data_IF_444230508194
#
_entry.id   IF_444230508194
#
_cell.length_a   1.000
_cell.length_b   1.000
_cell.length_c   1.000
_cell.angle_alpha   90.00
_cell.angle_beta   90.00
_cell.angle_gamma   90.00
#
_symmetry.space_group_name_H-M   'P 1'
#
loop_
_entity.id
_entity.type
_entity.pdbx_description
1 polymer ?
#
# COMPACT_ATOMS: atom_id res chain seq x y z
N UNK A 1 48.60 22.04 15.15
CA UNK A 1 47.41 21.76 16.50
C UNK A 1 45.69 22.05 15.76
N UNK A 2 45.96 21.89 14.40
CA UNK A 2 44.33 22.36 13.74
C UNK A 2 44.09 21.88 12.24
N UNK A 3 44.49 20.54 12.15
CA UNK A 3 43.90 20.21 10.52
C UNK A 3 43.53 19.00 11.33
N UNK A 4 43.45 18.19 12.25
CA UNK A 4 42.77 16.95 12.63
C UNK A 4 41.21 16.47 13.03
N UNK A 5 40.61 17.98 13.49
CA UNK A 5 39.55 18.08 13.51
C UNK A 5 38.36 18.26 12.78
N UNK A 6 39.05 18.95 11.19
CA UNK A 6 38.27 19.43 10.02
C UNK A 6 38.22 17.92 9.61
N UNK A 7 38.99 16.85 9.45
CA UNK A 7 38.61 15.79 8.82
C UNK A 7 37.22 14.72 9.68
N UNK A 8 37.29 14.98 10.83
CA UNK A 8 35.86 14.17 12.09
C UNK A 8 34.89 15.03 11.20
N UNK A 9 34.62 15.99 10.13
CA UNK A 9 33.49 16.63 10.29
C UNK A 9 32.60 16.13 8.78
N UNK A 10 33.62 15.27 8.14
CA UNK A 10 32.70 15.10 6.61
C UNK A 10 32.37 13.47 6.95
N UNK A 11 32.10 12.47 8.40
CA UNK A 11 30.81 11.79 7.82
C UNK A 11 29.50 12.70 7.59
N UNK A 12 29.73 12.57 6.30
CA UNK A 12 28.61 12.09 5.61
C UNK A 12 27.76 11.24 5.74
N UNK A 13 26.79 11.34 6.72
CA UNK A 13 25.17 10.62 7.30
C UNK A 13 24.28 10.52 5.94
N UNK A 14 25.15 9.28 5.30
CA UNK A 14 23.83 8.90 4.18
C UNK A 14 22.46 8.87 4.77
N UNK A 15 21.42 9.51 4.81
CA UNK A 15 20.29 9.42 5.52
C UNK A 15 19.67 8.49 4.85
N UNK A 16 18.96 7.29 5.22
CA UNK A 16 18.46 6.22 4.83
C UNK A 16 16.78 7.09 5.41
N UNK A 17 16.45 6.93 4.57
CA UNK A 17 14.81 7.83 4.05
C UNK A 17 14.10 6.57 4.26
N UNK A 18 13.23 6.29 4.99
CA UNK A 18 11.80 5.10 5.51
C UNK A 18 10.72 5.75 5.02
N UNK A 19 9.97 5.05 4.23
CA UNK A 19 8.40 5.58 3.58
C UNK A 19 7.65 4.63 5.31
N UNK A 20 6.42 4.90 5.57
CA UNK A 20 5.76 4.41 6.42
C UNK A 20 4.41 3.71 5.55
N UNK A 21 3.61 3.08 5.71
CA UNK A 21 2.54 2.35 5.28
C UNK A 21 1.85 1.67 6.29
N UNK A 22 0.49 2.36 6.81
CA UNK A 22 -0.44 2.01 7.46
C UNK A 22 -2.03 1.81 7.36
N UNK A 23 -2.07 0.32 7.68
CA UNK A 23 -3.51 -0.24 7.34
C UNK A 23 -3.41 -0.90 8.85
N UNK A 24 -4.86 -0.97 8.90
CA UNK A 24 -5.86 -1.83 9.75
C UNK A 24 -4.88 -3.25 10.22
N UNK A 25 -4.80 -4.16 11.44
CA UNK A 25 -4.31 -5.43 11.42
C UNK A 25 -5.04 -6.24 10.84
N UNK A 26 -6.23 -6.49 10.99
CA UNK A 26 -7.15 -7.27 11.06
C UNK A 26 -8.63 -6.60 10.37
N UNK A 27 -9.56 -7.43 9.53
CA UNK A 27 -10.66 -7.04 9.30
C UNK A 27 -11.67 -8.53 9.19
N UNK A 28 -12.30 -7.80 9.67
CA UNK A 28 -13.67 -9.55 9.98
C UNK A 28 -15.10 -9.09 9.27
N UNK A 29 -15.34 -10.06 8.62
CA UNK A 29 -16.95 -9.72 7.81
C UNK A 29 -17.43 -11.07 7.75
N UNK A 30 -18.90 -11.20 7.86
CA UNK A 30 -19.48 -11.88 7.15
C UNK A 30 -20.20 -12.34 5.83
N UNK A 31 -19.92 -13.41 5.15
CA UNK A 31 -20.35 -13.33 3.74
C UNK A 31 -21.31 -12.34 3.51
N UNK A 32 -20.66 -12.12 2.35
CA UNK A 32 -21.98 -10.99 1.40
C UNK A 32 -21.29 -9.62 1.43
N UNK A 33 -20.99 -9.60 3.04
CA UNK A 33 -20.43 -7.87 3.41
C UNK A 33 -19.20 -7.05 1.99
N UNK A 34 -19.21 -6.35 2.32
CA UNK A 34 -18.04 -5.29 1.30
C UNK A 34 -16.62 -5.18 2.51
N UNK A 35 -16.17 -5.46 1.89
CA UNK A 35 -14.53 -5.36 2.77
C UNK A 35 -14.41 -3.69 2.25
N UNK A 36 -13.52 -3.13 3.43
CA UNK A 36 -12.54 -1.78 3.10
C UNK A 36 -11.88 -1.68 3.99
N UNK A 37 -10.40 -1.61 3.38
CA UNK A 37 -9.09 -1.66 4.24
C UNK A 37 -8.58 -0.74 3.43
N UNK A 38 -8.25 0.26 3.90
CA UNK A 38 -7.47 1.60 4.37
C UNK A 38 -5.82 1.83 4.40
N UNK A 39 -5.01 2.30 3.84
CA UNK A 39 -3.60 2.27 3.49
C UNK A 39 -3.05 3.75 3.98
N UNK A 40 -2.81 4.27 4.54
CA UNK A 40 -2.25 5.87 4.80
C UNK A 40 -0.45 5.34 4.79
N UNK A 41 -0.51 6.50 3.65
CA UNK A 41 1.30 6.60 3.43
C UNK A 41 1.81 7.85 3.93
N UNK A 42 2.95 7.82 3.99
CA UNK A 42 4.19 9.18 4.03
C UNK A 42 4.44 9.77 3.17
N UNK A 43 4.44 9.09 2.20
CA UNK A 43 4.22 10.32 0.53
C UNK A 43 3.58 10.31 0.51
N UNK A 44 3.01 11.11 -0.85
CA UNK A 44 2.54 11.81 -1.72
C UNK A 44 1.61 10.87 -2.76
N UNK A 45 0.64 10.39 -2.84
CA UNK A 45 -0.07 9.35 -3.61
C UNK A 45 -0.10 10.29 -4.97
N UNK A 46 0.17 11.39 -5.10
CA UNK A 46 0.23 12.29 -6.57
C UNK A 46 1.31 11.73 -7.15
N UNK A 47 2.34 11.54 -5.92
CA UNK A 47 4.26 11.39 -7.03
C UNK A 47 4.14 9.66 -7.11
N UNK A 48 3.56 8.48 -6.31
CA UNK A 48 3.78 7.12 -6.29
C UNK A 48 2.79 6.43 -6.88
N UNK A 49 2.46 5.16 -7.10
CA UNK A 49 1.39 4.27 -7.24
C UNK A 49 1.07 3.36 -5.93
N UNK A 50 0.46 3.12 -5.18
CA UNK A 50 0.06 2.36 -4.84
C UNK A 50 -0.66 1.38 -4.53
N UNK A 51 -0.03 -0.05 -4.46
CA UNK A 51 -0.44 -1.39 -5.06
C UNK A 51 -1.40 -2.14 -3.49
N UNK A 52 -2.13 -2.51 -4.28
CA UNK A 52 -2.89 -3.60 -3.38
C UNK A 52 -2.62 -5.05 -3.95
N UNK A 53 -1.86 -5.80 -2.28
CA UNK A 53 -1.61 -7.11 -3.07
C UNK A 53 -2.30 -8.30 -1.88
N UNK A 54 -2.89 -9.09 -2.61
CA UNK A 54 -3.58 -10.39 -1.50
C UNK A 54 -2.74 -11.57 -1.49
N UNK A 55 -2.91 -12.49 -0.25
CA UNK A 55 -2.06 -13.89 -0.05
C UNK A 55 -3.13 -14.98 0.44
N UNK A 56 -3.72 -15.52 -0.16
CA UNK A 56 -4.62 -16.22 0.24
C UNK A 56 -3.78 -17.34 0.73
N UNK A 57 -4.41 -18.08 1.74
CA UNK A 57 -3.76 -19.19 3.01
C UNK A 57 -3.17 -20.04 1.91
N UNK A 58 -1.94 -20.67 1.88
CA UNK A 58 -1.09 -21.53 0.60
C UNK A 58 -0.71 -21.64 -0.45
N UNK A 59 -1.38 -20.28 -0.74
CA UNK A 59 -1.11 -19.49 -1.97
C UNK A 59 -0.21 -18.14 -1.92
N UNK A 60 0.40 -17.96 -3.45
CA UNK A 60 1.34 -16.95 -3.72
C UNK A 60 0.76 -15.88 -3.82
N UNK A 61 1.63 -14.63 -3.53
CA UNK A 61 0.69 -13.10 -3.47
C UNK A 61 0.60 -12.90 -4.91
N UNK A 62 -0.43 -12.17 -5.06
CA UNK A 62 -1.52 -12.01 -5.73
C UNK A 62 -1.86 -10.51 -5.76
N UNK A 63 -1.09 -9.69 -6.93
CA UNK A 63 -1.49 -8.02 -7.08
C UNK A 63 -2.92 -8.12 -7.52
N UNK A 64 -3.25 -7.38 -6.87
CA UNK A 64 -5.12 -6.33 -7.22
C UNK A 64 -5.00 -5.35 -8.36
N UNK A 65 -4.39 -4.70 -8.04
CA UNK A 65 -4.51 -2.96 -8.62
C UNK A 65 -3.54 -2.26 -8.16
N UNK A 66 -3.19 -1.35 -8.84
CA UNK A 66 -2.36 0.33 -8.39
C UNK A 66 -3.28 1.41 -8.59
N UNK A 67 -2.82 2.12 -7.87
CA UNK A 67 -3.57 3.99 -8.24
C UNK A 67 -2.76 4.88 -7.55
N UNK A 68 -2.63 5.74 -8.54
CA UNK A 68 -1.92 7.27 -8.19
C UNK A 68 -3.28 7.68 -8.31
N UNK A 69 -3.18 9.43 -7.34
CA UNK A 69 -3.96 10.16 -7.41
C UNK A 69 -3.69 11.44 -9.07
N UNK A 70 -4.73 11.51 -9.74
CA UNK A 70 -4.47 12.56 -11.04
C UNK A 70 -4.01 10.90 -12.20
N UNK A 71 -3.66 9.75 -11.73
CA UNK A 71 -3.04 8.73 -12.44
C UNK A 71 -3.58 7.83 -13.10
N UNK A 72 -3.98 7.15 -14.32
CA UNK A 72 -4.74 5.52 -14.37
C UNK A 72 -4.71 4.92 -13.62
N UNK A 73 -5.63 4.64 -13.20
CA UNK A 73 -5.44 3.27 -12.17
C UNK A 73 -5.76 1.55 -13.13
N UNK A 74 -4.38 0.41 -12.40
CA UNK A 74 -4.52 -0.39 -13.32
C UNK A 74 -5.30 -1.44 -12.12
N UNK A 75 -5.95 -2.45 -12.61
CA UNK A 75 -6.41 -3.84 -12.35
C UNK A 75 -5.71 -5.03 -12.96
N UNK A 76 -5.53 -6.08 -11.86
CA UNK A 76 -5.97 -7.61 -12.91
C UNK A 76 -6.95 -8.07 -13.02
N UNK A 77 -6.71 -8.65 -14.15
CA UNK A 77 -8.14 -8.37 -14.88
C UNK A 77 -9.19 -9.57 -13.85
N UNK A 78 -8.31 -10.69 -14.16
CA UNK A 78 -9.00 -11.34 -13.01
C UNK A 78 -9.58 -11.31 -11.83
N UNK A 79 -9.87 -9.85 -11.41
CA UNK A 79 -9.97 -9.47 -10.13
C UNK A 79 -10.84 -7.77 -9.76
N UNK A 80 -10.86 -7.42 -11.25
CA UNK A 80 -11.43 -6.01 -11.65
C UNK A 80 -12.64 -6.18 -10.88
N UNK A 81 -13.68 -6.42 -11.51
CA UNK A 81 -14.96 -7.20 -11.00
C UNK A 81 -15.42 -7.74 -9.55
N UNK A 82 -14.13 -7.62 -8.38
CA UNK A 82 -14.11 -8.22 -7.36
C UNK A 82 -13.47 -7.18 -6.53
N UNK A 83 -12.98 -6.52 -6.73
CA UNK A 83 -12.00 -5.09 -5.79
C UNK A 83 -11.99 -3.75 -6.99
N UNK A 84 -12.26 -2.80 -5.66
CA UNK A 84 -11.89 -1.38 -6.19
C UNK A 84 -11.13 -0.73 -5.30
N UNK A 85 -10.15 0.19 -6.36
CA UNK A 85 -9.06 1.53 -5.58
C UNK A 85 -9.67 2.55 -5.33
N UNK A 86 -9.63 3.34 -4.36
CA UNK A 86 -10.19 4.66 -4.11
C UNK A 86 -9.03 5.68 -3.66
N UNK A 87 -8.31 6.45 -3.90
CA UNK A 87 -7.98 7.71 -3.46
C UNK A 87 -8.08 8.80 -2.62
N UNK A 88 -7.69 8.97 -1.10
CA UNK A 88 -7.79 10.47 -0.50
C UNK A 88 -6.69 10.88 -0.55
N UNK A 89 -6.17 12.42 -1.50
CA UNK A 89 -4.81 12.94 -1.59
C UNK A 89 -4.98 13.58 -1.11
N UNK A 90 -5.70 14.16 0.15
CA UNK A 90 -5.96 15.17 1.55
C UNK A 90 -5.29 14.55 2.66
N UNK A 91 -5.32 13.27 2.86
CA UNK A 91 -4.67 12.22 3.44
C UNK A 91 -3.34 11.07 3.58
N UNK A 92 -3.23 11.19 2.13
CA UNK A 92 -2.18 10.14 1.55
C UNK A 92 -2.73 9.04 1.83
N UNK A 93 -3.96 8.42 1.51
CA UNK A 93 -4.66 7.28 1.97
C UNK A 93 -5.12 6.47 0.34
N UNK A 94 -4.73 5.55 0.29
CA UNK A 94 -5.26 4.22 -0.85
C UNK A 94 -6.64 3.39 0.14
N UNK A 95 -7.07 3.21 -0.70
CA UNK A 95 -8.31 2.00 0.08
C UNK A 95 -8.70 0.87 -1.03
N UNK A 96 -8.57 -0.13 -0.23
CA UNK A 96 -8.90 -1.20 -1.32
C UNK A 96 -10.46 -1.68 -0.73
N UNK A 97 -11.24 -1.27 -1.76
CA UNK A 97 -12.67 -2.02 -1.43
C UNK A 97 -12.95 -3.21 -1.88
N UNK A 98 -13.57 -4.34 -1.29
CA UNK A 98 -14.02 -5.74 -2.17
C UNK A 98 -15.35 -5.83 -1.86
N UNK A 99 -15.76 -6.53 -3.17
CA UNK A 99 -17.92 -6.70 -2.79
C UNK A 99 -18.03 -7.91 -2.77
N UNK A 100 -19.18 -8.14 -2.11
CA UNK A 100 -19.32 -9.64 -2.20
C UNK A 100 -18.41 -10.40 -1.41
N UNK A 101 -18.00 -10.34 -0.17
CA UNK A 101 -17.10 -11.19 0.07
C UNK A 101 -17.37 -12.86 0.75
N UNK A 102 -16.82 -13.15 0.05
CA UNK A 102 -16.67 -14.96 0.59
C UNK A 102 -15.24 -15.36 1.09
N UNK A 103 -16.24 -16.61 1.75
CA UNK A 103 -15.11 -17.20 2.49
C UNK A 103 -13.94 -17.52 1.58
N UNK A 104 -13.84 -17.63 0.88
CA UNK A 104 -12.72 -18.00 -0.45
C UNK A 104 -11.26 -16.91 -0.74
N UNK A 105 -12.58 -15.61 -0.46
CA UNK A 105 -11.57 -14.33 -0.66
C UNK A 105 -10.83 -13.81 0.51
N UNK A 106 -10.58 -14.89 1.58
CA UNK A 106 -9.99 -14.72 3.01
C UNK A 106 -8.37 -14.61 2.44
N UNK A 107 -7.48 -13.83 3.05
CA UNK A 107 -6.28 -13.46 2.28
C UNK A 107 -5.60 -12.54 3.61
N UNK A 108 -4.49 -12.00 3.82
CA UNK A 108 -3.70 -11.23 4.10
C UNK A 108 -3.59 -10.49 3.23
N UNK A 109 -3.77 -9.04 3.24
CA UNK A 109 -3.85 -8.09 1.90
C UNK A 109 -2.31 -7.29 2.99
N UNK A 110 -2.14 -6.75 1.96
CA UNK A 110 -0.67 -5.57 1.55
C UNK A 110 -1.11 -4.56 0.63
N UNK A 111 -0.90 -3.48 1.83
CA UNK A 111 -0.39 -2.12 0.73
C UNK A 111 1.08 -2.04 0.51
N UNK A 112 1.51 -1.95 -0.95
CA UNK A 112 3.00 -1.35 -1.26
C UNK A 112 2.82 -0.28 -1.93
N UNK A 113 3.88 0.09 -1.82
CA UNK A 113 4.48 1.09 -2.75
C UNK A 113 5.00 0.57 -4.28
N UNK A 114 4.79 1.23 -5.13
CA UNK A 114 5.59 0.62 -6.60
C UNK A 114 6.58 1.47 -7.05
#
# INVERSE_FOLDING_TARGET
MFCAALFLLLAAAAGVKCEQLTQPASVTLQPGQTLTISCQVSYSVRSYYTAWIRQPAGKRLEWIGEAADGSTTYYKDSLRNKFSLSIDSSSNTVTLNGQNMQPGDSAVYYCARD
#
